data_IF_963139978428
#
_entry.id   IF_963139978428
#
_cell.length_a   1.000
_cell.length_b   1.000
_cell.length_c   1.000
_cell.angle_alpha   90.00
_cell.angle_beta   90.00
_cell.angle_gamma   90.00
#
_symmetry.space_group_name_H-M   'P 1'
#
loop_
_entity.id
_entity.type
_entity.pdbx_description
1 polymer ?
#
# COMPACT_ATOMS: atom_id res chain seq x y z
N UNK A 1 11.85 -18.68 -1.14
CA UNK A 1 11.48 -18.10 -2.71
C UNK A 1 12.32 -16.69 -2.28
N UNK A 2 13.42 -16.77 -2.29
CA UNK A 2 13.75 -14.85 -1.53
C UNK A 2 13.16 -14.12 -3.39
N UNK A 3 12.40 -12.97 -3.11
CA UNK A 3 12.29 -12.05 -4.32
C UNK A 3 13.17 -11.07 -4.32
N UNK A 4 13.97 -11.12 -5.34
CA UNK A 4 15.16 -10.58 -5.26
C UNK A 4 14.04 -9.23 -6.05
N UNK A 5 13.99 -7.67 -4.82
CA UNK A 5 13.76 -6.83 -5.52
C UNK A 5 13.89 -5.85 -6.57
N UNK A 6 15.52 -6.20 -6.83
CA UNK A 6 16.33 -5.99 -7.68
C UNK A 6 15.77 -6.25 -9.33
N UNK A 7 14.98 -7.67 -9.17
CA UNK A 7 14.26 -7.99 -10.46
C UNK A 7 12.91 -6.94 -11.25
N UNK A 8 12.62 -6.20 -9.96
CA UNK A 8 11.44 -5.24 -9.99
C UNK A 8 11.95 -4.30 -10.47
N UNK A 9 13.40 -3.91 -10.28
CA UNK A 9 14.32 -2.47 -10.16
C UNK A 9 15.25 -2.41 -11.10
N UNK A 10 14.78 -3.52 -12.43
CA UNK A 10 15.83 -3.05 -13.58
C UNK A 10 16.08 -1.77 -13.67
N UNK A 11 17.39 -0.92 -13.76
CA UNK A 11 16.99 0.26 -14.04
C UNK A 11 16.14 0.63 -15.53
N UNK A 12 15.36 1.37 -15.42
CA UNK A 12 14.56 1.60 -16.74
C UNK A 12 15.64 1.63 -18.22
N UNK A 13 15.14 0.89 -18.83
CA UNK A 13 16.01 1.17 -20.54
C UNK A 13 15.98 2.55 -20.54
N UNK A 14 16.65 3.52 -20.79
CA UNK A 14 16.25 4.49 -21.14
C UNK A 14 15.63 5.15 -22.34
N UNK A 15 14.59 5.67 -21.46
CA UNK A 15 13.51 6.16 -22.17
C UNK A 15 11.62 5.57 -21.58
N UNK A 16 11.84 4.94 -20.43
CA UNK A 16 10.82 4.58 -19.91
C UNK A 16 10.86 5.68 -18.43
N UNK A 17 10.03 6.68 -18.53
CA UNK A 17 10.02 7.51 -17.67
C UNK A 17 9.07 6.96 -16.40
N UNK A 18 7.95 5.71 -16.36
CA UNK A 18 7.16 5.64 -15.79
C UNK A 18 6.98 4.11 -15.22
N UNK A 19 7.68 4.39 -14.31
CA UNK A 19 7.13 3.21 -13.02
C UNK A 19 6.96 3.53 -11.65
N UNK A 20 5.70 2.48 -11.57
CA UNK A 20 4.95 3.23 -10.88
C UNK A 20 4.83 1.19 -9.91
N UNK A 21 5.08 1.08 -8.58
CA UNK A 21 4.80 -0.28 -8.12
C UNK A 21 3.67 0.13 -6.69
N UNK A 22 2.89 -0.39 -7.03
CA UNK A 22 2.22 -0.57 -5.90
C UNK A 22 2.42 -1.78 -5.02
N UNK A 23 2.64 -1.41 -3.34
CA UNK A 23 2.44 -2.43 -2.66
C UNK A 23 1.21 -2.26 -1.91
N UNK A 24 0.59 -3.07 -1.85
CA UNK A 24 -0.91 -3.56 -1.47
C UNK A 24 -0.49 -4.51 0.01
N UNK A 25 -1.84 -5.19 0.53
CA UNK A 25 -1.99 -5.91 1.65
C UNK A 25 -2.88 -5.36 2.40
N UNK A 26 -3.42 -6.13 3.77
CA UNK A 26 -4.42 -5.74 4.45
C UNK A 26 -3.73 -4.50 5.41
N UNK A 27 -4.41 -4.42 6.34
CA UNK A 27 -4.01 -3.10 7.50
C UNK A 27 -3.17 -3.99 8.47
N UNK A 28 -2.42 -3.81 8.35
CA UNK A 28 -1.29 -4.27 9.92
C UNK A 28 -0.24 -5.66 9.09
N UNK A 29 -0.58 -5.89 7.71
CA UNK A 29 0.50 -6.70 7.07
C UNK A 29 2.01 -6.41 7.51
N UNK A 30 2.17 -5.43 8.22
CA UNK A 30 3.50 -4.63 7.70
C UNK A 30 4.11 -3.82 6.99
N UNK A 31 3.59 -3.62 5.84
CA UNK A 31 3.85 -2.71 4.51
C UNK A 31 4.69 -1.89 5.14
N UNK A 32 3.85 -1.04 5.87
CA UNK A 32 4.90 0.73 6.87
C UNK A 32 6.19 0.42 7.04
N UNK A 33 6.47 -0.92 7.51
CA UNK A 33 7.59 -1.28 8.61
C UNK A 33 8.96 -1.27 6.94
N UNK A 34 8.19 -2.95 5.90
CA UNK A 34 9.03 -2.93 5.23
C UNK A 34 9.21 -1.98 4.17
N UNK A 35 8.50 -0.61 3.62
CA UNK A 35 8.52 0.38 3.14
C UNK A 35 9.82 1.34 3.70
N UNK A 36 9.73 0.93 5.02
CA UNK A 36 10.32 2.45 5.45
C UNK A 36 12.01 1.79 5.72
N UNK A 37 12.27 0.21 5.93
CA UNK A 37 13.26 -0.69 5.80
C UNK A 37 14.16 -0.44 4.24
N UNK A 38 13.11 -0.40 3.38
CA UNK A 38 13.19 -0.32 2.05
C UNK A 38 14.52 1.20 1.50
N UNK A 39 13.18 2.55 2.18
CA UNK A 39 13.83 3.53 1.97
C UNK A 39 15.03 3.93 2.68
N UNK A 40 15.90 3.24 3.69
CA UNK A 40 16.66 3.22 4.16
C UNK A 40 18.19 2.95 3.54
N UNK A 41 17.39 1.80 2.75
CA UNK A 41 18.44 0.56 1.88
C UNK A 41 18.57 1.29 0.70
N UNK A 42 17.59 2.13 -0.02
CA UNK A 42 17.72 3.10 -1.39
C UNK A 42 18.80 4.02 -0.85
N UNK A 43 18.48 5.11 -0.09
CA UNK A 43 19.30 5.88 0.25
C UNK A 43 20.59 5.55 0.23
N UNK A 44 21.08 4.14 0.66
CA UNK A 44 22.49 4.12 0.35
C UNK A 44 22.80 3.73 -0.72
N UNK A 45 22.01 3.32 -1.38
CA UNK A 45 22.31 2.75 -3.19
C UNK A 45 22.23 3.32 -3.97
N UNK A 46 21.70 5.61 -3.35
CA UNK A 46 22.27 6.29 -4.22
C UNK A 46 20.90 6.18 -5.67
N UNK A 47 20.22 5.72 -5.21
CA UNK A 47 18.71 5.51 -6.27
C UNK A 47 17.83 6.33 -6.17
N UNK A 48 17.58 7.47 -6.28
CA UNK A 48 16.19 8.60 -5.78
C UNK A 48 15.09 8.21 -6.18
N UNK A 49 14.04 6.82 -5.75
CA UNK A 49 12.98 6.66 -5.99
C UNK A 49 11.90 6.79 -5.00
N UNK A 50 10.79 7.93 -5.29
CA UNK A 50 9.79 8.01 -4.51
C UNK A 50 9.61 7.28 -3.67
N UNK A 51 8.90 6.74 -2.42
CA UNK A 51 8.41 6.03 -1.47
C UNK A 51 7.16 6.98 -0.94
N UNK A 52 5.84 6.59 -1.25
CA UNK A 52 4.63 7.52 -0.91
C UNK A 52 3.78 6.87 -0.34
N UNK A 53 3.23 6.89 0.57
CA UNK A 53 2.38 6.68 1.09
C UNK A 53 0.44 7.10 0.88
N UNK A 54 -0.16 6.82 0.09
CA UNK A 54 -1.09 7.03 -0.50
C UNK A 54 -2.26 7.76 0.58
N UNK A 55 -2.44 7.11 1.47
CA UNK A 55 -3.23 6.99 3.02
C UNK A 55 -3.01 8.41 3.31
N UNK A 56 -1.78 8.65 3.92
CA UNK A 56 -1.08 9.77 4.43
C UNK A 56 -1.60 11.22 3.46
N UNK A 57 -1.39 10.66 2.08
CA UNK A 57 -1.77 12.07 0.70
C UNK A 57 -2.79 12.45 1.48
N UNK A 58 -3.58 10.96 1.26
CA UNK A 58 -5.37 11.63 1.01
C UNK A 58 -5.61 12.58 2.47
N UNK A 59 -5.49 12.34 3.51
CA UNK A 59 -5.47 12.61 4.89
C UNK A 59 -4.52 14.20 4.40
N UNK A 60 -3.48 13.90 4.66
CA UNK A 60 -2.93 15.48 4.47
C UNK A 60 -3.52 16.38 3.82
N UNK A 61 -4.15 15.91 1.88
CA UNK A 61 -5.45 16.66 1.47
C UNK A 61 -6.76 16.76 2.14
N UNK A 62 -6.97 15.91 2.46
CA UNK A 62 -8.28 16.56 3.30
C UNK A 62 -8.22 17.60 4.32
N UNK A 63 -7.01 17.91 5.07
CA UNK A 63 -7.13 18.76 6.06
C UNK A 63 -6.70 20.31 5.69
N UNK A 64 -6.05 20.27 3.90
CA UNK A 64 -5.69 21.42 3.23
C UNK A 64 -7.23 21.58 2.61
N UNK A 65 -8.42 20.85 2.15
CA UNK A 65 -9.53 21.20 1.76
C UNK A 65 -10.58 21.73 3.25
N UNK A 66 -10.55 20.82 4.06
CA UNK A 66 -11.12 21.54 5.19
C UNK A 66 -10.50 21.51 6.24
N UNK A 67 -9.63 22.43 7.14
CA UNK A 67 -8.85 22.62 8.06
C UNK A 67 -9.51 22.61 9.31
N UNK A 68 -10.99 22.28 9.24
CA UNK A 68 -11.85 22.12 10.80
C UNK A 68 -12.36 21.37 10.88
N UNK A 69 -12.32 20.39 9.99
CA UNK A 69 -12.87 19.15 10.28
C UNK A 69 -12.33 17.97 11.65
N UNK A 70 -13.12 18.66 12.38
CA UNK A 70 -12.78 17.57 13.68
C UNK A 70 -13.11 16.41 13.86
N UNK A 71 -14.09 15.58 13.24
CA UNK A 71 -14.56 14.50 13.45
C UNK A 71 -13.73 13.32 12.27
N UNK A 72 -12.45 13.93 11.74
CA UNK A 72 -11.11 13.16 11.07
C UNK A 72 -10.32 13.05 11.90
N UNK A 73 -10.04 12.67 12.73
CA UNK A 73 -8.81 13.12 13.90
C UNK A 73 -7.52 11.98 13.21
N UNK A 74 -7.83 11.36 12.49
CA UNK A 74 -7.26 10.45 12.18
C UNK A 74 -7.39 9.56 10.64
N UNK A 75 -6.08 8.90 10.27
CA UNK A 75 -6.60 8.61 8.84
C UNK A 75 -7.41 7.58 8.57
N UNK A 76 -7.29 6.74 9.84
CA UNK A 76 -8.82 5.60 9.67
C UNK A 76 -9.78 6.02 10.05
N UNK A 77 -10.16 7.35 9.99
CA UNK A 77 -11.63 7.89 10.43
C UNK A 77 -11.83 8.25 8.90
N UNK A 78 -11.38 8.27 8.01
CA UNK A 78 -11.37 8.78 6.67
C UNK A 78 -12.73 8.60 5.90
N UNK A 79 -12.77 6.91 5.73
CA UNK A 79 -13.43 5.99 5.73
C UNK A 79 -14.80 6.16 6.09
N UNK A 80 -15.00 6.56 7.20
CA UNK A 80 -16.16 6.51 8.33
C UNK A 80 -16.68 8.00 8.23
N UNK A 81 -16.15 8.37 8.23
CA UNK A 81 -16.29 10.50 8.51
C UNK A 81 -16.79 11.25 7.32
N UNK A 82 -15.80 11.18 6.23
CA UNK A 82 -15.89 11.23 5.34
C UNK A 82 -17.16 11.10 3.61
N UNK A 83 -17.80 11.98 3.46
CA UNK A 83 -18.53 11.31 2.29
C UNK A 83 -17.88 10.49 1.40
N UNK A 84 -18.35 9.79 0.43
CA UNK A 84 -17.65 8.97 -0.85
C UNK A 84 -17.61 9.81 -1.80
N UNK A 85 -17.95 10.80 -2.33
CA UNK A 85 -17.80 11.99 -3.18
C UNK A 85 -17.04 12.77 -2.89
N UNK A 86 -16.79 13.22 -1.70
CA UNK A 86 -15.34 14.46 -1.16
C UNK A 86 -14.08 13.30 -1.18
N UNK A 87 -14.30 12.09 -0.84
CA UNK A 87 -13.40 10.86 -1.17
C UNK A 87 -12.84 10.72 -2.46
N UNK A 88 -13.76 10.44 -3.29
CA UNK A 88 -13.25 10.90 -4.84
C UNK A 88 -12.22 11.89 -5.52
N UNK A 89 -12.92 13.37 -4.96
CA UNK A 89 -12.46 14.54 -5.80
C UNK A 89 -11.35 14.15 -4.76
N UNK A 90 -10.60 14.01 -3.72
CA UNK A 90 -9.64 14.05 -3.06
C UNK A 90 -8.56 12.83 -3.58
N UNK A 91 -9.26 11.46 -3.83
CA UNK A 91 -8.78 10.23 -4.42
C UNK A 91 -7.69 10.92 -5.95
N UNK A 92 -8.67 11.45 -6.73
CA UNK A 92 -8.16 11.83 -8.15
C UNK A 92 -7.23 13.25 -8.12
N UNK A 93 -6.94 13.52 -7.53
CA UNK A 93 -5.93 14.51 -7.02
C UNK A 93 -4.77 14.29 -6.31
N UNK A 94 -4.72 13.07 -5.56
CA UNK A 94 -3.82 12.37 -4.99
C UNK A 94 -3.06 11.53 -5.95
N UNK A 95 -4.00 10.94 -6.80
CA UNK A 95 -3.55 10.22 -8.12
C UNK A 95 -2.71 11.10 -9.18
N UNK A 96 -3.32 12.40 -9.28
CA UNK A 96 -2.16 13.44 -10.35
C UNK A 96 -1.17 13.19 -9.44
N UNK A 97 -1.00 13.72 -8.29
CA UNK A 97 0.55 13.75 -7.18
C UNK A 97 1.40 12.69 -7.64
N UNK A 98 0.73 11.42 -7.66
CA UNK A 98 1.26 10.26 -7.53
C UNK A 98 2.01 10.07 -8.68
N UNK A 99 1.29 10.35 -9.96
CA UNK A 99 1.98 10.25 -11.12
C UNK A 99 2.86 11.38 -11.25
N UNK A 100 3.12 12.24 -10.94
CA UNK A 100 4.02 13.43 -10.89
C UNK A 100 5.02 13.07 -10.45
N UNK A 101 4.94 12.45 -9.30
CA UNK A 101 6.59 11.66 -8.14
C UNK A 101 7.39 10.35 -8.98
N UNK A 102 6.81 9.84 -10.34
CA UNK A 102 7.41 8.66 -10.99
C UNK A 102 9.43 9.14 -11.86
N UNK A 103 9.49 8.28 -11.28
CA UNK A 103 9.64 6.45 -10.35
C UNK A 103 9.39 6.39 -9.22
N UNK A 104 8.33 6.14 -8.66
CA UNK A 104 7.66 5.68 -7.33
C UNK A 104 7.14 4.78 -7.03
N UNK A 105 7.38 4.25 -5.36
CA UNK A 105 6.62 2.73 -5.09
C UNK A 105 5.58 3.51 -3.98
N UNK A 106 4.45 3.11 -4.29
CA UNK A 106 3.33 3.36 -3.52
C UNK A 106 2.76 2.42 -2.57
N UNK A 107 2.66 2.46 -1.52
CA UNK A 107 1.79 1.84 -0.39
C UNK A 107 0.42 2.72 -0.19
N UNK A 108 -0.11 1.78 -1.11
CA UNK A 108 -1.90 1.67 -0.92
C UNK A 108 -2.50 0.32 -1.08
N UNK A 109 -4.22 0.58 -0.33
CA UNK A 109 -4.53 -0.27 -0.33
C UNK A 109 -5.52 -0.83 -1.34
N UNK A 110 -5.53 -1.94 -2.51
CA UNK A 110 -6.22 -2.07 -3.57
C UNK A 110 -7.38 -2.21 -3.41
N UNK A 111 -7.39 -3.53 -2.72
CA UNK A 111 -8.64 -3.80 -1.96
C UNK A 111 -8.94 -3.72 -0.20
N UNK A 112 -9.80 -3.22 0.22
CA UNK A 112 -10.81 -2.88 1.48
C UNK A 112 -11.48 -3.32 1.98
N UNK A 113 -11.67 -3.40 3.46
CA UNK A 113 -12.85 -4.15 4.08
C UNK A 113 -13.75 -2.64 4.51
N UNK A 114 -14.99 -2.24 3.75
CA UNK A 114 -15.65 -1.10 4.70
C UNK A 114 -17.43 -1.72 4.68
N UNK A 115 -17.56 -1.50 6.26
CA UNK A 115 -19.01 -2.00 6.53
C UNK A 115 -19.12 -3.32 6.11
N UNK A 116 -18.38 -4.44 6.50
CA UNK A 116 -18.45 -5.84 6.02
C UNK A 116 -18.06 -6.34 4.43
N UNK A 117 -17.83 -5.12 3.38
CA UNK A 117 -18.10 -5.27 2.16
C UNK A 117 -16.21 -4.99 1.78
N UNK A 118 -16.16 -5.65 0.51
CA UNK A 118 -14.68 -5.31 -0.27
C UNK A 118 -14.61 -4.22 -0.90
N UNK A 119 -14.34 -3.54 -0.63
CA UNK A 119 -14.00 -2.48 -1.64
C UNK A 119 -12.75 -2.02 -2.64
N UNK A 120 -12.81 -2.34 -3.61
CA UNK A 120 -11.95 -2.16 -5.01
C UNK A 120 -12.13 -0.67 -5.29
N UNK A 121 -11.45 0.14 -5.51
CA UNK A 121 -10.82 1.12 -6.85
C UNK A 121 -10.37 0.74 -8.44
N UNK A 122 -10.73 -0.14 -8.97
CA UNK A 122 -9.99 -0.49 -9.94
C UNK A 122 -9.44 0.64 -11.21
N UNK A 123 -10.57 1.92 -11.27
CA UNK A 123 -10.39 3.22 -12.15
C UNK A 123 -8.88 3.95 -11.10
N UNK A 124 -9.22 3.96 -10.08
CA UNK A 124 -7.96 5.13 -9.11
C UNK A 124 -6.62 4.20 -9.63
N UNK A 125 -6.74 2.85 -10.12
CA UNK A 125 -5.48 1.81 -9.95
C UNK A 125 -5.23 2.20 -11.71
N UNK A 126 -5.64 1.73 -12.50
CA UNK A 126 -6.03 2.25 -14.19
C UNK A 126 -5.40 3.60 -14.20
N UNK A 127 -5.76 4.50 -13.66
CA UNK A 127 -5.42 5.91 -14.03
C UNK A 127 -3.87 6.00 -13.23
N UNK A 128 -3.64 5.76 -12.53
CA UNK A 128 -2.34 5.92 -12.35
C UNK A 128 -1.18 4.65 -12.56
N UNK A 129 -1.76 4.11 -13.75
CA UNK A 129 -0.79 3.30 -14.72
C UNK A 129 0.64 2.40 -14.27
N UNK A 130 -0.46 1.34 -13.53
CA UNK A 130 0.51 0.82 -12.23
C UNK A 130 1.20 0.05 -13.12
N UNK A 131 2.49 -0.18 -13.00
CA UNK A 131 3.25 -1.18 -13.71
C UNK A 131 3.74 -2.42 -13.30
N UNK A 132 3.50 -2.77 -11.90
CA UNK A 132 3.61 -3.77 -11.01
C UNK A 132 2.93 -3.66 -9.75
N UNK A 133 2.55 -4.79 -9.25
CA UNK A 133 2.16 -4.96 -7.53
C UNK A 133 2.93 -5.98 -6.58
N UNK A 134 3.00 -5.52 -5.49
CA UNK A 134 3.47 -6.03 -4.17
C UNK A 134 2.17 -6.53 -3.65
N UNK A 135 2.11 -8.03 -3.15
CA UNK A 135 1.09 -7.88 -2.25
C UNK A 135 1.96 -8.55 -1.08
N UNK A 136 1.69 -7.67 0.20
CA UNK A 136 2.01 -8.17 1.29
C UNK A 136 1.32 -8.84 1.91
N UNK A 137 1.58 -10.38 2.69
CA UNK A 137 0.80 -10.53 3.83
C UNK A 137 1.49 -11.55 4.86
N UNK A 138 1.29 -11.81 6.00
CA UNK A 138 1.99 -11.97 7.19
C UNK A 138 0.64 -13.56 7.89
N UNK A 139 1.60 -14.19 8.87
CA UNK A 139 0.86 -14.49 9.71
C UNK A 139 -0.37 -13.77 10.41
N UNK A 140 -1.48 -14.26 10.51
CA UNK A 140 -2.90 -14.11 10.93
C UNK A 140 -2.94 -13.51 12.55
N UNK A 141 -1.48 -14.32 13.01
CA UNK A 141 -2.08 -14.34 14.58
C UNK A 141 -0.81 -13.19 14.59
N UNK A 142 -0.06 -13.06 14.03
CA UNK A 142 1.06 -11.33 14.14
C UNK A 142 0.44 -10.55 13.54
N UNK A 143 -0.52 -10.40 12.96
CA UNK A 143 -1.08 -9.26 12.60
C UNK A 143 -1.94 -8.85 13.52
N UNK A 144 -3.00 -10.19 14.47
CA UNK A 144 -4.14 -9.93 14.72
C UNK A 144 -3.25 -8.86 16.14
N UNK A 145 -1.79 -9.72 16.62
CA UNK A 145 -1.30 -8.91 17.61
C UNK A 145 -0.57 -8.00 17.26
N UNK A 146 -0.02 -7.33 15.89
CA UNK A 146 0.18 -5.99 15.55
C UNK A 146 -0.83 -4.86 15.76
N UNK A 147 -2.10 -4.82 15.43
CA UNK A 147 -3.06 -4.54 15.81
C UNK A 147 -3.71 -4.35 17.04
N UNK A 148 -3.05 -5.17 17.99
CA UNK A 148 -3.33 -4.61 19.30
C UNK A 148 -2.64 -4.02 19.76
N UNK A 149 -1.46 -4.15 19.19
CA UNK A 149 -0.43 -3.13 19.99
C UNK A 149 -0.04 -2.05 19.45
N UNK A 150 -0.76 -1.70 18.30
CA UNK A 150 -0.97 -0.42 17.46
C UNK A 150 -1.83 0.72 18.10
N UNK A 151 -0.88 1.49 19.16
CA UNK A 151 -1.44 2.33 19.62
C UNK A 151 -1.99 3.57 19.59
N UNK A 152 -1.37 3.65 18.21
CA UNK A 152 -1.90 5.16 17.14
C UNK A 152 -2.52 4.84 16.63
N UNK A 153 -3.14 4.06 16.16
CA UNK A 153 -4.35 3.59 15.21
C UNK A 153 -5.93 2.67 16.23
N UNK A 154 -6.82 3.25 15.46
CA UNK A 154 -8.52 2.70 16.25
C UNK A 154 -8.89 1.39 15.52
N UNK A 155 -8.42 0.31 15.60
CA UNK A 155 -8.96 -0.55 15.24
C UNK A 155 -9.91 -1.83 15.49
N UNK A 156 -10.96 -2.47 14.97
CA UNK A 156 -11.41 -2.91 15.29
C UNK A 156 -11.17 -4.41 15.56
N UNK A 157 -10.91 -4.97 16.86
CA UNK A 157 -10.08 -6.55 16.67
C UNK A 157 -11.14 -7.54 16.00
N UNK A 158 -10.18 -8.54 15.23
CA UNK A 158 -10.53 -9.25 14.16
C UNK A 158 -10.08 -10.15 14.49
N UNK A 159 -11.05 -11.76 14.58
CA UNK A 159 -10.09 -12.84 14.94
C UNK A 159 -9.06 -13.64 13.88
N UNK A 160 -8.48 -14.42 14.16
CA UNK A 160 -7.40 -14.57 12.67
C UNK A 160 -7.84 -15.18 11.66
N UNK A 161 -9.20 -15.96 11.60
CA UNK A 161 -9.65 -16.08 10.80
C UNK A 161 -10.29 -15.81 9.64
N UNK A 162 -10.67 -14.32 10.26
CA UNK A 162 -11.64 -13.23 9.23
C UNK A 162 -9.95 -12.48 8.96
N UNK A 163 -9.05 -12.30 9.36
CA UNK A 163 -7.60 -11.80 9.12
C UNK A 163 -7.53 -12.54 7.86
N UNK A 164 -7.42 -14.32 7.67
CA UNK A 164 -7.08 -14.95 6.94
C UNK A 164 -7.83 -14.77 5.31
N UNK A 165 -9.15 -15.05 5.94
CA UNK A 165 -9.85 -14.73 4.57
C UNK A 165 -9.92 -13.47 3.97
N UNK A 166 -9.58 -12.20 4.82
CA UNK A 166 -9.52 -10.96 4.26
C UNK A 166 -8.19 -11.14 3.47
N UNK A 167 -7.04 -11.33 3.86
CA UNK A 167 -5.95 -11.64 3.06
C UNK A 167 -5.71 -12.32 1.92
N UNK A 168 -6.78 -13.22 2.01
CA UNK A 168 -7.08 -14.22 0.02
C UNK A 168 -7.95 -12.92 -0.23
N UNK A 169 -8.68 -12.74 -0.40
CA UNK A 169 -9.67 -11.86 -1.33
C UNK A 169 -8.83 -10.71 -1.54
N UNK A 170 -7.89 -10.05 -0.65
CA UNK A 170 -7.54 -9.15 -1.02
C UNK A 170 -6.29 -9.31 -2.31
N UNK A 171 -5.67 -10.64 -1.78
CA UNK A 171 -4.81 -11.30 -2.46
C UNK A 171 -5.12 -11.38 -4.10
N UNK A 172 -6.56 -12.45 -4.25
CA UNK A 172 -6.88 -12.53 -5.42
C UNK A 172 -7.32 -11.33 -5.90
N UNK A 173 -7.99 -10.66 -5.60
CA UNK A 173 -8.24 -9.03 -5.95
C UNK A 173 -7.03 -8.37 -6.77
N UNK A 174 -6.42 -8.52 -6.06
CA UNK A 174 -4.91 -7.38 -6.49
C UNK A 174 -4.71 -8.57 -7.83
N UNK A 175 -4.01 -9.65 -7.87
CA UNK A 175 -3.63 -10.22 -8.80
C UNK A 175 -4.80 -10.72 -9.77
N UNK A 176 -6.30 -10.28 -9.72
CA UNK A 176 -6.97 -9.97 -11.10
C UNK A 176 -6.87 -8.54 -11.48
N UNK A 177 -6.87 -7.43 -10.72
CA UNK A 177 -6.40 -6.42 -11.05
C UNK A 177 -5.05 -6.25 -11.82
N UNK A 178 -4.18 -7.12 -11.39
CA UNK A 178 -2.53 -6.83 -12.01
C UNK A 178 -2.94 -7.92 -13.33
N UNK A 179 -3.59 -8.79 -13.69
CA UNK A 179 -3.92 -9.76 -14.86
C UNK A 179 -4.90 -8.59 -16.12
N UNK A 180 -5.57 -7.89 -15.43
CA UNK A 180 -6.64 -6.93 -16.08
C UNK A 180 -5.72 -6.09 -16.93
N UNK A 181 -4.74 -5.35 -16.22
CA UNK A 181 -4.23 -4.28 -16.03
C UNK A 181 -2.89 -5.02 -17.06
N UNK A 182 -2.58 -5.69 -16.97
CA UNK A 182 -1.06 -6.08 -17.68
C UNK A 182 0.06 -5.73 -17.08
N UNK A 183 -0.16 -5.81 -15.72
CA UNK A 183 0.79 -5.55 -14.60
C UNK A 183 1.66 -6.50 -13.53
N UNK A 184 2.96 -6.28 -13.62
CA UNK A 184 3.29 -7.46 -12.47
C UNK A 184 2.69 -7.42 -11.48
N UNK A 185 2.53 -9.02 -11.26
CA UNK A 185 1.86 -9.12 -9.94
C UNK A 185 3.43 -10.20 -9.17
N UNK A 186 3.18 -10.08 -7.52
CA UNK A 186 4.10 -10.47 -6.48
C UNK A 186 3.40 -10.59 -5.77
N UNK A 187 3.56 -11.83 -4.44
CA UNK A 187 3.38 -12.09 -3.30
C UNK A 187 4.53 -12.07 -2.43
N UNK A 188 4.49 -11.10 -1.37
CA UNK A 188 5.34 -11.15 -0.01
C UNK A 188 5.13 -11.60 0.93
N UNK A 189 6.22 -12.69 1.79
CA UNK A 189 5.64 -12.90 2.68
C UNK A 189 6.52 -12.23 3.88
N UNK A 190 5.89 -11.47 4.56
CA UNK A 190 6.16 -10.77 5.73
C UNK A 190 6.79 -11.62 7.58
N UNK A 191 7.69 -11.71 7.47
CA UNK A 191 8.34 -12.87 8.35
C UNK A 191 8.99 -11.59 8.87
N UNK A 192 8.95 -11.18 10.49
CA UNK A 192 9.58 -10.15 11.48
C UNK A 192 11.42 -11.36 11.85
N UNK A 193 11.12 -12.26 11.58
CA UNK A 193 12.27 -13.23 11.79
C UNK A 193 13.54 -12.74 10.10
N UNK A 194 12.60 -12.98 9.41
CA UNK A 194 13.34 -13.05 8.09
C UNK A 194 13.48 -11.52 6.95
N UNK A 195 12.89 -10.24 7.97
CA UNK A 195 12.99 -9.16 7.48
C UNK A 195 14.36 -8.32 7.34
N UNK A 196 15.47 -8.39 7.92
CA UNK A 196 16.61 -8.34 7.73
C UNK A 196 17.33 -9.40 6.90
N UNK A 197 17.08 -10.58 7.04
CA UNK A 197 17.58 -11.50 5.90
C UNK A 197 17.19 -11.62 4.71
N UNK A 198 15.83 -10.79 3.91
CA UNK A 198 15.42 -10.51 3.16
C UNK A 198 16.11 -8.93 2.51
N UNK A 199 15.99 -8.28 3.29
CA UNK A 199 16.50 -6.62 2.99
C UNK A 199 18.09 -6.69 3.08
N UNK A 200 18.95 -7.85 3.17
CA UNK A 200 20.34 -8.47 3.06
C UNK A 200 20.41 -9.19 1.96
N UNK A 201 19.67 -10.29 1.44
CA UNK A 201 19.64 -10.67 0.09
C UNK A 201 19.10 -9.75 -0.92
N UNK A 202 18.70 -8.41 -0.75
CA UNK A 202 18.57 -7.50 -1.33
C UNK A 202 19.77 -6.83 -2.33
N UNK A 203 21.01 -7.07 -1.58
CA UNK A 203 22.17 -7.01 -1.73
C UNK A 203 23.19 -7.52 -2.73
#
# INVERSE_FOLDING_TARGET
MSIEFRELYRKPEEGSKNKLVVVTGISGSGKDYLLSEFAKTDYRIGTAISVVNFGELLFSRLRQVDPGNDMVASRDDLNRSVSQDVIRVLVNSVVDEVIARQPAIVNAHVAYMQQGSIQINPDVVRKMAVTSFVYVWSDPELIAEWRKNDYGRRRDPEAPEDIILHQRIALESTRIIAEVLGAGFRAVYNRTDNILENISKLK
#
